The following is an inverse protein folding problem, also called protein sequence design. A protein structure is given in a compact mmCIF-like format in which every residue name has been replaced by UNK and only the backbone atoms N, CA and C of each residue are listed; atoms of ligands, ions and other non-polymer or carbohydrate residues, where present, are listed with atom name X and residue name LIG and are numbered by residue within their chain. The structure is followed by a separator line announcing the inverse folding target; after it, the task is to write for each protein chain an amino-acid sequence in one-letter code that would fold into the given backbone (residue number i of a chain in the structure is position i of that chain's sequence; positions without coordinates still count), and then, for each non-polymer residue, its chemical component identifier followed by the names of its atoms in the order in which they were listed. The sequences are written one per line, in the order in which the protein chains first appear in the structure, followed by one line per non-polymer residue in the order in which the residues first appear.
data_IF_132428656178
#
_entry.id   IF_132428656178
#
_cell.length_a   1.000
_cell.length_b   1.000
_cell.length_c   1.000
_cell.angle_alpha   90.00
_cell.angle_beta   90.00
_cell.angle_gamma   90.00
#
_symmetry.space_group_name_H-M   'P 1'
#
loop_
_entity.id
_entity.type
_entity.pdbx_description
1 polymer ?
#
# COMPACT_ATOMS: atom_id res chain seq x y z
N UNK A 1 55.21 31.57 -69.54
CA UNK A 1 55.35 32.32 -68.05
C UNK A 1 53.91 32.99 -67.43
N UNK A 2 53.15 31.34 -66.49
CA UNK A 2 53.66 31.62 -65.10
C UNK A 2 52.11 31.62 -64.48
N UNK A 3 51.74 30.04 -64.02
CA UNK A 3 51.46 30.06 -62.56
C UNK A 3 50.07 30.90 -61.95
N UNK A 4 49.20 30.54 -61.29
CA UNK A 4 49.08 29.65 -60.33
C UNK A 4 47.31 29.75 -59.85
N UNK A 5 47.05 28.37 -59.68
CA UNK A 5 45.81 28.17 -58.13
C UNK A 5 44.31 28.70 -58.81
N UNK A 6 43.75 27.56 -58.92
CA UNK A 6 42.31 27.08 -58.31
C UNK A 6 42.88 27.22 -56.73
N UNK A 7 41.00 27.73 -56.55
CA UNK A 7 40.76 27.77 -55.31
C UNK A 7 39.07 28.20 -54.68
N UNK A 8 38.37 26.74 -55.21
CA UNK A 8 37.03 26.65 -54.63
C UNK A 8 37.13 27.16 -53.57
N UNK A 9 36.33 27.84 -52.92
CA UNK A 9 35.76 28.36 -51.66
C UNK A 9 34.37 28.11 -51.36
N UNK A 10 33.48 27.39 -50.46
CA UNK A 10 32.72 26.71 -50.23
C UNK A 10 31.89 27.54 -49.28
N UNK A 11 30.89 28.48 -49.65
CA UNK A 11 29.85 28.96 -48.60
C UNK A 11 29.61 27.98 -47.16
N UNK A 12 30.77 28.16 -45.88
CA UNK A 12 30.39 28.18 -44.60
C UNK A 12 29.42 27.07 -44.77
N UNK A 13 29.82 26.07 -44.10
CA UNK A 13 28.98 24.80 -43.64
C UNK A 13 29.23 25.03 -42.09
N UNK A 14 28.45 25.82 -41.56
CA UNK A 14 27.72 25.92 -39.72
C UNK A 14 27.53 24.64 -38.95
N UNK A 15 28.72 24.31 -38.51
CA UNK A 15 28.69 22.84 -37.98
C UNK A 15 28.09 23.49 -36.19
N UNK A 16 26.38 23.94 -36.63
CA UNK A 16 25.55 24.31 -35.20
C UNK A 16 24.62 23.29 -35.33
N UNK A 17 24.77 22.59 -36.38
CA UNK A 17 22.82 21.82 -36.68
C UNK A 17 23.79 20.18 -36.47
N UNK A 18 23.76 19.39 -35.09
CA UNK A 18 22.85 18.26 -34.96
C UNK A 18 23.67 17.57 -33.69
N UNK A 19 23.53 18.14 -33.00
CA UNK A 19 22.74 17.76 -31.14
C UNK A 19 21.48 18.14 -30.97
N UNK A 20 20.72 17.29 -31.61
CA UNK A 20 19.20 16.96 -31.67
C UNK A 20 19.96 15.75 -30.25
N UNK A 21 19.76 16.50 -29.11
CA UNK A 21 19.47 16.05 -27.77
C UNK A 21 17.94 15.10 -27.83
N UNK A 22 18.12 13.58 -28.41
CA UNK A 22 17.30 12.61 -27.84
C UNK A 22 16.62 12.95 -26.57
N UNK A 23 15.33 13.60 -26.45
CA UNK A 23 14.18 13.75 -25.59
C UNK A 23 14.09 12.68 -24.48
N UNK A 24 13.80 11.21 -25.30
CA UNK A 24 13.68 9.90 -25.14
C UNK A 24 14.72 9.65 -24.06
N UNK A 25 15.59 9.88 -24.29
CA UNK A 25 16.49 8.71 -23.20
C UNK A 25 16.54 9.54 -22.12
N UNK A 26 16.19 10.61 -21.75
CA UNK A 26 15.67 11.55 -20.16
C UNK A 26 14.22 11.32 -19.49
N UNK A 27 13.31 10.45 -20.51
CA UNK A 27 11.82 10.50 -19.97
C UNK A 27 11.86 9.18 -19.20
N UNK A 28 12.44 7.92 -20.11
CA UNK A 28 12.94 6.22 -19.44
C UNK A 28 13.90 6.32 -18.53
N UNK A 29 14.64 7.12 -18.36
CA UNK A 29 15.55 7.23 -17.15
C UNK A 29 15.04 7.81 -15.51
N UNK A 30 14.37 9.09 -16.51
CA UNK A 30 13.48 9.26 -14.97
C UNK A 30 12.02 8.27 -14.20
N UNK A 31 11.26 7.78 -15.61
CA UNK A 31 10.32 7.04 -15.37
C UNK A 31 10.83 5.99 -14.41
N UNK A 32 11.59 5.18 -14.96
CA UNK A 32 12.92 4.19 -13.98
C UNK A 32 12.95 4.42 -12.48
N UNK A 33 13.20 5.94 -12.18
CA UNK A 33 14.24 6.34 -10.69
C UNK A 33 12.28 6.61 -9.81
N UNK A 34 11.46 7.21 -10.63
CA UNK A 34 9.92 7.60 -10.09
C UNK A 34 9.71 6.11 -9.43
N UNK A 35 9.63 5.09 -10.44
CA UNK A 35 9.28 3.83 -9.51
C UNK A 35 9.84 3.33 -8.72
N UNK A 36 10.74 3.16 -8.87
CA UNK A 36 12.21 2.88 -7.81
C UNK A 36 11.29 3.57 -6.36
N UNK A 37 11.39 4.75 -6.22
CA UNK A 37 11.32 5.38 -5.47
C UNK A 37 9.62 4.97 -4.86
N UNK A 38 8.72 4.85 -5.75
CA UNK A 38 7.25 4.14 -5.45
C UNK A 38 7.55 3.03 -4.72
N UNK A 39 8.14 2.01 -4.92
CA UNK A 39 8.67 0.76 -4.04
C UNK A 39 9.64 0.90 -3.10
N UNK A 40 10.08 1.89 -2.78
CA UNK A 40 11.14 2.22 -1.97
C UNK A 40 10.29 3.05 -0.77
N UNK A 41 9.18 3.52 -0.90
CA UNK A 41 8.25 4.03 -0.17
C UNK A 41 7.39 3.09 0.52
N UNK A 42 6.79 2.25 -0.36
CA UNK A 42 6.00 1.14 -0.11
C UNK A 42 6.76 0.21 1.24
N UNK A 43 8.41 0.22 0.71
CA UNK A 43 8.92 -0.86 1.90
C UNK A 43 9.08 -0.09 3.26
N UNK A 44 9.23 1.08 2.82
CA UNK A 44 9.90 1.58 4.20
C UNK A 44 8.38 2.21 5.06
N UNK A 45 6.99 1.82 4.59
CA UNK A 45 6.07 1.87 5.09
C UNK A 45 5.43 0.73 5.73
N UNK A 46 5.79 -0.39 4.80
CA UNK A 46 5.88 -1.93 5.27
C UNK A 46 6.84 -2.05 7.14
N UNK A 47 7.84 -2.08 6.93
CA UNK A 47 8.85 -1.87 7.34
C UNK A 47 8.93 -1.25 9.28
N UNK A 48 7.84 0.11 8.85
CA UNK A 48 7.88 0.68 9.99
C UNK A 48 6.57 -0.30 11.31
N UNK A 49 5.70 -0.81 10.40
CA UNK A 49 4.45 -1.96 11.16
C UNK A 49 4.77 -3.65 11.48
N UNK A 50 5.79 -4.26 9.96
CA UNK A 50 5.65 -5.28 9.83
C UNK A 50 6.51 -6.06 11.68
N UNK A 51 5.82 -6.78 11.88
CA UNK A 51 6.25 -7.61 13.42
C UNK A 51 7.63 -8.29 12.90
N UNK A 52 8.78 -7.65 14.01
CA UNK A 52 9.82 -7.61 14.21
C UNK A 52 10.62 -7.63 15.54
N UNK A 53 11.26 -8.71 15.89
CA UNK A 53 12.20 -8.15 17.65
C UNK A 53 12.85 -6.68 16.87
N UNK A 54 13.46 -6.13 15.96
CA UNK A 54 14.22 -4.56 16.39
C UNK A 54 13.34 -3.76 15.15
N UNK A 55 13.95 -2.68 14.84
CA UNK A 55 13.19 -1.95 14.00
C UNK A 55 13.72 -1.91 12.75
N UNK A 56 13.18 -2.15 11.78
CA UNK A 56 13.57 -2.72 10.47
C UNK A 56 13.61 -1.42 9.47
N UNK A 57 15.04 -1.70 9.00
CA UNK A 57 15.41 -0.60 7.78
C UNK A 57 15.62 -1.31 6.33
N UNK A 58 15.12 -0.39 5.37
CA UNK A 58 15.09 -1.07 3.88
C UNK A 58 16.15 -1.07 3.51
N UNK A 59 16.31 -2.38 2.77
CA UNK A 59 17.85 -2.61 2.06
C UNK A 59 17.42 -2.27 0.78
N UNK A 60 18.33 -2.50 -0.47
CA UNK A 60 18.70 -2.32 -1.65
C UNK A 60 17.69 -2.97 -2.48
N UNK A 61 16.55 -2.25 -3.51
CA UNK A 61 15.92 -2.92 -4.10
C UNK A 61 16.59 -4.08 -5.57
N UNK A 62 15.72 -4.98 -5.69
CA UNK A 62 16.57 -6.23 -6.66
C UNK A 62 15.24 -6.82 -7.63
N UNK A 63 15.59 -6.67 -8.69
CA UNK A 63 14.58 -7.37 -9.73
C UNK A 63 14.62 -8.93 -8.87
N UNK A 64 12.99 -9.08 -9.37
CA UNK A 64 12.43 -10.16 -8.90
C UNK A 64 12.93 -12.17 -9.52
N UNK A 65 14.26 -11.60 -10.37
CA UNK A 65 14.73 -12.80 -11.01
C UNK A 65 16.15 -12.67 -11.05
N UNK A 66 16.66 -11.63 -10.04
CA UNK A 66 17.60 -12.09 -9.54
C UNK A 66 17.65 -11.97 -7.68
N UNK A 67 16.14 -12.33 -7.40
CA UNK A 67 15.77 -12.36 -6.00
C UNK A 67 15.89 -13.91 -5.87
N UNK A 68 16.05 -14.43 -4.69
CA UNK A 68 15.68 -15.93 -4.17
C UNK A 68 15.30 -15.87 -3.14
N UNK A 69 13.88 -16.58 -2.87
CA UNK A 69 12.96 -17.24 -1.91
C UNK A 69 13.65 -18.05 -0.49
N UNK A 70 15.02 -18.18 -0.88
CA UNK A 70 15.67 -18.75 -0.06
C UNK A 70 16.04 -18.07 0.82
N UNK A 71 15.39 -18.29 2.19
CA UNK A 71 15.41 -17.64 3.50
C UNK A 71 13.88 -17.22 3.92
N UNK A 72 12.93 -17.06 3.22
CA UNK A 72 11.63 -16.80 3.47
C UNK A 72 10.84 -18.07 3.82
N UNK A 73 10.67 -18.07 4.84
CA UNK A 73 9.65 -19.40 6.13
C UNK A 73 8.30 -19.55 6.04
N UNK A 74 8.08 -18.27 5.52
CA UNK A 74 6.35 -17.59 5.54
C UNK A 74 5.72 -16.28 4.19
N UNK A 75 4.84 -16.83 3.39
CA UNK A 75 4.70 -15.30 2.40
C UNK A 75 3.45 -15.31 2.37
N UNK A 76 2.88 -13.88 2.46
CA UNK A 76 1.59 -13.72 2.38
C UNK A 76 1.27 -12.50 1.12
N UNK A 77 0.02 -13.12 0.48
CA UNK A 77 0.43 -11.94 -0.94
C UNK A 77 -1.54 -11.33 -0.59
N UNK A 78 -1.49 -10.28 -1.16
CA UNK A 78 -2.79 -9.32 -1.32
C UNK A 78 -2.98 -8.58 -2.70
N UNK A 79 -4.17 -8.36 -3.13
CA UNK A 79 -4.61 -7.98 -3.82
C UNK A 79 -4.52 -6.41 -3.58
N UNK A 80 -3.93 -5.21 -4.50
CA UNK A 80 -4.08 -4.11 -4.60
C UNK A 80 -5.74 -3.79 -5.45
N UNK A 81 -6.48 -2.46 -4.26
CA UNK A 81 -7.22 -1.87 -5.03
C UNK A 81 -6.91 -1.10 -6.22
N UNK A 82 -6.56 -1.94 -7.32
CA UNK A 82 -6.01 -0.92 -8.64
C UNK A 82 -6.13 -1.01 -9.35
N UNK A 83 -6.07 -0.65 -10.62
CA UNK A 83 -6.60 -1.18 -12.06
C UNK A 83 -6.04 -2.51 -12.49
N UNK A 84 -6.54 -3.71 -12.64
CA UNK A 84 -6.37 -4.90 -12.87
C UNK A 84 -5.70 -5.87 -11.72
N UNK A 85 -5.82 -5.20 -10.42
CA UNK A 85 -5.89 -5.82 -9.26
C UNK A 85 -4.27 -6.54 -8.92
N UNK A 86 -3.24 -5.74 -9.39
CA UNK A 86 -2.38 -6.15 -9.51
C UNK A 86 -1.89 -6.80 -8.01
N UNK A 87 -1.15 -7.56 -7.50
CA UNK A 87 -0.14 -8.59 -6.19
C UNK A 87 0.62 -7.96 -5.87
N UNK A 88 0.74 -7.42 -4.78
CA UNK A 88 1.96 -7.61 -3.85
C UNK A 88 2.37 -8.69 -2.61
N UNK A 89 3.22 -8.78 -2.25
CA UNK A 89 3.54 -10.02 -1.08
C UNK A 89 4.38 -9.50 -0.27
N UNK A 90 4.20 -9.92 0.93
CA UNK A 90 5.47 -9.73 1.94
C UNK A 90 5.85 -11.55 2.21
N UNK A 91 7.03 -11.18 2.29
CA UNK A 91 7.46 -12.43 3.08
C UNK A 91 8.42 -12.55 4.23
N UNK A 92 8.27 -13.58 5.33
CA UNK A 92 9.42 -13.29 6.64
C UNK A 92 10.19 -14.27 6.84
N UNK A 93 10.75 -14.38 7.55
CA UNK A 93 12.01 -15.08 8.36
C UNK A 93 10.86 -16.41 9.33
N UNK A 94 11.87 -17.32 9.46
CA UNK A 94 11.30 -18.61 10.37
C UNK A 94 11.18 -17.67 11.51
N UNK A 95 11.78 -17.37 12.15
CA UNK A 95 11.44 -16.75 13.69
C UNK A 95 10.48 -16.24 13.61
N UNK A 96 9.46 -15.30 12.78
CA UNK A 96 8.51 -14.96 13.10
C UNK A 96 7.40 -16.12 12.78
N UNK A 97 7.28 -16.81 11.66
CA UNK A 97 6.23 -18.16 11.69
C UNK A 97 6.45 -19.01 13.32
N UNK A 98 7.61 -19.33 13.56
CA UNK A 98 7.87 -19.96 14.91
C UNK A 98 7.08 -19.24 16.38
N UNK A 99 7.55 -17.91 15.95
CA UNK A 99 6.80 -17.34 17.06
C UNK A 99 5.33 -17.07 17.43
N UNK A 100 4.82 -16.80 15.80
CA UNK A 100 3.51 -17.11 15.74
C UNK A 100 3.00 -18.29 16.02
N UNK A 101 3.32 -19.31 15.98
CA UNK A 101 3.10 -20.61 15.67
C UNK A 101 3.43 -21.76 17.32
N UNK A 102 4.04 -20.65 18.17
CA UNK A 102 3.84 -20.72 19.72
C UNK A 102 3.53 -19.50 20.61
N UNK A 103 2.86 -19.16 19.58
CA UNK A 103 1.71 -18.23 20.83
C UNK A 103 0.73 -19.18 21.44
N UNK A 104 0.65 -18.56 22.98
CA UNK A 104 0.11 -18.96 24.00
C UNK A 104 -1.36 -18.74 23.55
N UNK A 105 -2.07 -17.29 22.63
CA UNK A 105 -3.35 -17.74 22.29
C UNK A 105 -3.67 -19.07 21.42
N UNK A 106 -3.07 -19.91 21.05
CA UNK A 106 -3.35 -20.94 19.79
C UNK A 106 -2.87 -20.14 18.60
N UNK A 107 -2.28 -20.75 18.13
CA UNK A 107 -1.50 -20.37 16.46
C UNK A 107 -2.03 -19.43 15.83
N UNK A 108 -1.06 -18.08 15.72
CA UNK A 108 -2.00 -16.55 15.25
C UNK A 108 -1.83 -16.93 13.52
N UNK A 109 -2.67 -16.31 13.09
CA UNK A 109 -2.40 -16.70 11.64
C UNK A 109 -1.49 -15.58 10.97
N UNK A 110 -0.98 -16.21 9.98
CA UNK A 110 0.18 -15.44 9.21
C UNK A 110 0.00 -14.03 8.53
N UNK A 111 -1.38 -14.85 7.59
CA UNK A 111 -2.01 -13.46 7.23
C UNK A 111 -2.83 -12.08 7.63
N UNK A 112 -3.22 -12.82 8.85
CA UNK A 112 -3.87 -11.70 9.64
C UNK A 112 -2.31 -10.56 10.55
N UNK A 113 -1.71 -11.85 10.79
CA UNK A 113 -0.14 -10.64 11.90
C UNK A 113 0.30 -9.97 10.51
N UNK A 114 0.58 -10.15 9.55
CA UNK A 114 1.14 -9.39 8.40
C UNK A 114 -0.09 -8.20 7.59
N UNK A 115 -0.96 -8.54 7.98
CA UNK A 115 -1.87 -7.20 6.96
C UNK A 115 -1.75 -5.83 7.07
N UNK A 116 -1.34 -5.45 8.37
CA UNK A 116 -1.46 -4.05 8.75
C UNK A 116 0.00 -3.76 7.97
N UNK A 117 1.21 -4.40 7.90
CA UNK A 117 2.06 -3.94 6.89
C UNK A 117 1.71 -4.32 5.39
N UNK A 118 0.62 -5.10 4.74
CA UNK A 118 0.47 -5.20 3.77
C UNK A 118 -0.25 -3.61 3.20
N UNK A 119 -0.94 -3.49 4.67
CA UNK A 119 -2.06 -1.77 4.47
C UNK A 119 -0.97 -0.27 4.23
N UNK A 120 -0.48 -0.70 5.18
CA UNK A 120 0.38 0.39 5.23
C UNK A 120 1.69 0.52 3.49
N UNK A 121 1.91 -0.64 3.42
CA UNK A 121 3.04 -0.61 1.78
C UNK A 121 1.40 -0.56 0.88
N UNK A 122 0.47 -0.54 0.97
CA UNK A 122 -0.82 -0.66 -0.27
C UNK A 122 -0.85 1.12 -0.12
N UNK A 123 -1.06 1.68 1.08
CA UNK A 123 -1.02 3.21 1.51
C UNK A 123 -0.19 3.40 0.96
N UNK A 124 1.21 3.73 1.10
CA UNK A 124 2.35 3.90 0.26
C UNK A 124 2.34 3.99 -0.85
N UNK A 125 1.45 3.22 -1.82
CA UNK A 125 1.38 3.14 -3.18
C UNK A 125 0.14 3.80 -3.53
N UNK A 126 -0.55 4.73 -2.59
CA UNK A 126 -1.55 4.98 -3.20
C UNK A 126 -2.93 4.39 -3.34
N UNK A 127 -3.06 3.39 -2.57
CA UNK A 127 -4.41 1.94 -2.61
C UNK A 127 -4.75 1.79 -1.36
N UNK A 128 -5.28 1.19 -1.21
CA UNK A 128 -5.95 -0.05 -0.17
C UNK A 128 -5.34 -1.32 -0.83
N UNK A 129 -5.70 -2.41 0.09
CA UNK A 129 -5.39 -3.76 -0.29
C UNK A 129 -6.39 -4.66 0.32
N UNK A 130 -6.83 -5.66 -0.11
CA UNK A 130 -7.60 -6.71 0.25
C UNK A 130 -7.03 -7.31 1.18
N UNK A 131 -7.83 -8.74 2.13
CA UNK A 131 -7.27 -9.73 2.20
C UNK A 131 -5.94 -10.50 2.37
N UNK A 132 -4.77 -10.39 3.40
CA UNK A 132 -3.73 -11.43 3.21
C UNK A 132 -4.25 -12.67 2.91
N UNK A 133 -3.54 -13.30 2.25
CA UNK A 133 -3.33 -14.78 1.78
C UNK A 133 -2.15 -15.32 2.07
N UNK A 134 -2.29 -16.54 2.84
CA UNK A 134 -0.77 -16.98 2.84
C UNK A 134 -0.14 -18.10 1.94
N UNK A 135 0.37 -18.38 1.25
CA UNK A 135 1.16 -19.18 0.43
C UNK A 135 2.71 -19.50 0.53
N UNK A 136 2.79 -20.19 0.00
CA UNK A 136 4.00 -20.92 -0.26
C UNK A 136 5.02 -19.90 -0.20
N UNK A 137 6.42 -19.63 0.06
CA UNK A 137 7.32 -18.80 0.01
C UNK A 137 8.01 -19.47 -1.69
N UNK A 138 7.96 -20.58 -2.28
CA UNK A 138 8.40 -21.47 -3.31
C UNK A 138 7.02 -20.89 -4.33
N UNK A 139 6.09 -20.45 -3.97
CA UNK A 139 4.84 -20.58 -5.45
C UNK A 139 4.74 -18.80 -5.42
N UNK A 140 5.40 -18.01 -4.16
CA UNK A 140 4.63 -16.77 -4.63
C UNK A 140 5.19 -16.27 -6.05
N UNK A 141 6.49 -16.32 -6.60
CA UNK A 141 6.47 -15.35 -7.90
C UNK A 141 5.59 -15.87 -8.51
N UNK A 142 4.97 -17.43 -8.97
CA UNK A 142 4.09 -17.84 -9.88
C UNK A 142 2.61 -16.93 -9.45
N UNK A 143 2.20 -16.57 -8.24
CA UNK A 143 1.21 -15.91 -7.54
C UNK A 143 1.09 -14.71 -8.08
N UNK A 144 2.15 -14.00 -7.83
CA UNK A 144 2.52 -12.23 -8.50
C UNK A 144 2.08 -12.57 -9.73
N UNK A 145 2.30 -13.40 -10.90
CA UNK A 145 1.55 -13.63 -11.71
C UNK A 145 2.57 -12.53 -13.29
N UNK A 146 3.67 -12.16 -12.49
CA UNK A 146 4.63 -11.45 -13.78
C UNK A 146 6.19 -11.00 -12.85
N UNK A 147 6.94 -9.88 -13.27
CA UNK A 147 7.95 -9.71 -13.28
C UNK A 147 7.94 -8.44 -11.72
N UNK A 148 8.54 -8.48 -11.07
CA UNK A 148 8.31 -7.80 -9.70
C UNK A 148 9.77 -7.08 -8.87
N UNK A 149 9.79 -6.52 -8.00
CA UNK A 149 10.77 -5.72 -7.56
C UNK A 149 10.91 -6.19 -5.65
N UNK A 150 11.89 -6.94 -5.39
CA UNK A 150 11.63 -7.19 -4.07
C UNK A 150 13.13 -6.14 -3.17
N UNK A 151 12.43 -5.88 -1.98
CA UNK A 151 12.66 -4.96 -1.36
C UNK A 151 13.38 -5.84 0.21
N UNK A 152 14.57 -6.15 0.54
CA UNK A 152 14.64 -6.96 1.94
C UNK A 152 14.48 -5.73 2.81
N UNK A 153 13.90 -6.16 3.92
CA UNK A 153 13.43 -5.51 5.04
C UNK A 153 14.65 -6.11 6.28
N UNK A 154 15.65 -5.61 6.65
CA UNK A 154 16.32 -5.64 7.18
C UNK A 154 16.22 -5.46 9.03
N UNK A 155 16.65 -6.17 10.22
CA UNK A 155 16.92 -6.40 11.44
C UNK A 155 17.85 -6.45 11.90
N UNK A 156 18.88 -5.89 12.19
CA UNK A 156 19.96 -6.14 12.91
C UNK A 156 21.11 -6.15 12.14
N UNK A 157 21.04 -5.85 10.69
CA UNK A 157 21.56 -6.38 9.53
C UNK A 157 21.37 -7.93 9.04
N UNK A 158 20.38 -8.04 9.42
CA UNK A 158 20.07 -9.88 8.70
C UNK A 158 18.44 -9.62 8.29
N UNK A 159 18.23 -10.01 7.04
CA UNK A 159 17.04 -9.87 6.26
C UNK A 159 15.79 -10.58 7.14
N UNK A 160 15.02 -9.54 7.78
CA UNK A 160 13.71 -10.16 8.70
C UNK A 160 12.40 -10.58 7.90
N UNK A 161 12.39 -9.50 6.70
CA UNK A 161 11.72 -9.77 5.58
C UNK A 161 11.38 -9.35 4.87
N UNK A 162 10.99 -9.59 3.43
CA UNK A 162 11.03 -8.92 2.28
C UNK A 162 9.78 -8.19 1.63
N UNK A 163 9.71 -7.16 0.87
CA UNK A 163 8.48 -7.00 0.47
C UNK A 163 8.77 -7.00 -1.13
N UNK A 164 7.34 -7.81 -1.92
CA UNK A 164 7.70 -7.87 -3.48
C UNK A 164 6.63 -7.10 -4.17
N UNK A 165 6.94 -6.17 -4.73
CA UNK A 165 5.78 -5.10 -5.15
C UNK A 165 5.88 -5.85 -6.77
N UNK A 166 5.13 -6.14 -7.38
CA UNK A 166 4.74 -6.80 -9.10
C UNK A 166 5.09 -5.53 -9.47
N UNK A 167 5.52 -5.34 -10.82
CA UNK A 167 5.79 -4.29 -12.31
C UNK A 167 4.89 -3.71 -12.35
N UNK A 168 3.84 -5.13 -12.50
CA UNK A 168 2.29 -4.09 -12.72
C UNK A 168 1.49 -2.93 -11.52
N UNK A 169 1.68 -3.15 -10.33
CA UNK A 169 1.61 -2.78 -8.81
C UNK A 169 2.38 -1.37 -9.25
N UNK A 170 3.51 -1.62 -9.28
CA UNK A 170 4.61 -0.26 -9.31
C UNK A 170 4.35 1.17 -10.54
N UNK A 171 3.64 0.73 -11.43
CA UNK A 171 3.26 1.37 -12.56
C UNK A 171 2.43 1.76 -12.51
N UNK A 172 1.10 1.03 -11.73
CA UNK A 172 -0.44 1.50 -11.49
C UNK A 172 -0.13 3.08 -10.38
N UNK A 173 0.77 2.51 -9.55
CA UNK A 173 0.95 3.33 -8.38
C UNK A 173 2.12 4.59 -9.23
N UNK A 174 2.74 4.45 -10.03
CA UNK A 174 3.28 5.58 -10.12
C UNK A 174 2.39 6.58 -11.14
N UNK A 175 2.03 5.86 -12.00
CA UNK A 175 0.79 6.66 -12.94
C UNK A 175 -0.45 7.12 -11.99
N UNK A 176 -0.53 6.97 -10.77
CA UNK A 176 -1.22 7.58 -9.89
C UNK A 176 -1.31 8.98 -9.78
N UNK A 177 0.39 8.79 -9.20
CA UNK A 177 1.06 10.02 -8.60
C UNK A 177 1.64 10.79 -9.77
N UNK A 178 1.83 10.38 -10.99
CA UNK A 178 1.93 11.60 -11.90
C UNK A 178 0.32 12.02 -12.58
N UNK A 179 -0.07 11.90 -12.00
CA UNK A 179 -1.51 12.23 -12.16
C UNK A 179 -2.26 13.37 -11.11
N UNK A 180 -2.03 12.83 -9.64
CA UNK A 180 -2.23 13.87 -9.18
C UNK A 180 -1.20 14.81 -9.07
N UNK A 181 -0.14 14.95 -9.27
CA UNK A 181 1.01 15.83 -9.53
C UNK A 181 0.63 16.73 -10.77
N UNK A 182 0.19 16.22 -11.31
CA UNK A 182 -0.38 17.21 -12.49
C UNK A 182 -1.52 17.75 -12.36
N UNK A 183 -2.57 17.06 -11.34
CA UNK A 183 -3.72 17.99 -11.26
C UNK A 183 -3.59 18.78 -9.99
N UNK A 184 -2.57 18.69 -9.46
CA UNK A 184 -2.12 20.25 -8.30
C UNK A 184 -1.52 21.21 -8.79
N UNK A 185 -1.09 21.19 -10.34
CA UNK A 185 -0.52 21.90 -10.75
C UNK A 185 -1.56 22.78 -11.14
N UNK A 186 -2.40 22.51 -11.90
CA UNK A 186 -3.84 22.76 -12.84
C UNK A 186 -5.20 23.42 -11.41
N UNK A 187 -5.11 24.20 -10.89
CA UNK A 187 -5.99 24.79 -10.27
C UNK A 187 -6.82 25.57 -11.15
N UNK A 188 -7.92 25.26 -11.95
CA UNK A 188 -9.20 25.99 -12.54
C UNK A 188 -10.43 24.75 -12.72
N UNK A 189 -11.21 25.38 -11.64
CA UNK A 189 -12.24 24.93 -11.74
C UNK A 189 -13.14 24.16 -12.82
N UNK A 190 -13.11 23.11 -13.04
CA UNK A 190 -13.48 22.71 -14.86
C UNK A 190 -14.01 21.44 -14.45
N UNK A 191 -14.77 20.99 -14.23
CA UNK A 191 -16.30 20.61 -14.55
C UNK A 191 -15.98 18.49 -14.40
N UNK A 192 -14.99 18.36 -13.97
CA UNK A 192 -14.33 16.71 -13.98
C UNK A 192 -14.56 16.66 -12.79
N UNK A 193 -14.21 16.96 -11.31
CA UNK A 193 -14.73 16.53 -10.60
C UNK A 193 -16.06 15.59 -10.40
N UNK A 194 -17.06 15.82 -10.94
CA UNK A 194 -18.67 15.51 -10.57
C UNK A 194 -18.25 13.85 -11.66
N UNK A 195 -17.76 13.61 -12.37
CA UNK A 195 -17.35 12.30 -13.02
C UNK A 195 -16.57 11.57 -12.60
N UNK A 196 -15.55 11.59 -11.56
CA UNK A 196 -15.02 11.12 -10.47
C UNK A 196 -15.70 10.33 -9.66
N UNK A 197 -16.60 11.73 -9.02
CA UNK A 197 -17.48 10.92 -7.92
C UNK A 197 -18.54 10.46 -8.09
N UNK A 198 -19.18 10.90 -9.75
CA UNK A 198 -20.26 9.70 -10.54
C UNK A 198 -19.78 8.27 -10.31
N UNK A 199 -18.47 7.69 -10.42
CA UNK A 199 -18.14 6.60 -10.65
C UNK A 199 -18.19 5.67 -9.31
N UNK A 200 -17.51 6.88 -8.51
CA UNK A 200 -17.85 6.14 -7.33
C UNK A 200 -19.22 5.67 -6.33
N UNK A 201 -20.30 6.16 -7.03
CA UNK A 201 -21.85 5.74 -6.60
C UNK A 201 -21.73 4.32 -6.32
N UNK A 202 -20.91 3.48 -7.15
CA UNK A 202 -21.23 2.03 -7.23
C UNK A 202 -20.51 1.13 -6.13
N UNK A 203 -19.73 1.66 -5.47
CA UNK A 203 -18.74 0.99 -4.90
C UNK A 203 -19.53 0.56 -3.44
N UNK A 204 -19.81 -0.37 -3.39
CA UNK A 204 -19.93 -1.08 -1.77
C UNK A 204 -18.44 -0.88 -1.10
N UNK A 205 -19.32 -0.82 0.26
CA UNK A 205 -18.34 -0.32 1.41
C UNK A 205 -18.74 -0.61 2.61
N UNK A 206 -17.45 -1.68 3.33
CA UNK A 206 -18.18 -2.28 4.46
C UNK A 206 -18.46 -1.36 5.56
N UNK A 207 -19.53 -1.52 6.42
CA UNK A 207 -19.05 -0.26 7.46
C UNK A 207 -19.75 -0.78 9.04
N UNK A 208 -19.07 -0.50 9.79
CA UNK A 208 -18.95 -1.15 11.04
C UNK A 208 -19.83 -0.20 11.99
N UNK A 209 -20.78 -0.25 12.71
CA UNK A 209 -21.42 0.20 13.73
C UNK A 209 -20.64 -0.82 15.15
N UNK A 210 -20.13 0.76 15.89
CA UNK A 210 -19.18 -0.01 17.49
C UNK A 210 -20.26 0.95 18.37
N UNK A 211 -20.76 -0.12 19.54
CA UNK A 211 -21.27 0.09 20.30
C UNK A 211 -20.59 0.68 21.65
N UNK A 212 -19.32 0.21 21.95
CA UNK A 212 -18.06 0.65 22.55
C UNK A 212 -17.04 -0.18 22.51
N UNK A 213 -15.84 0.55 23.16
CA UNK A 213 -14.73 -0.33 23.18
C UNK A 213 -14.06 -0.78 24.63
N UNK A 214 -13.61 -1.76 24.79
CA UNK A 214 -13.24 -1.78 26.34
C UNK A 214 -11.62 -2.77 26.14
N UNK A 215 -10.98 -2.59 27.28
CA UNK A 215 -9.66 -3.17 27.20
C UNK A 215 -9.23 -4.17 28.23
N UNK A 216 -8.91 -5.15 27.72
CA UNK A 216 -8.63 -6.84 28.82
C UNK A 216 -7.04 -6.46 28.98
N UNK A 217 -6.94 -7.65 29.47
CA UNK A 217 -5.41 -7.75 29.83
C UNK A 217 -5.33 -9.46 28.85
N UNK A 218 -4.35 -9.78 28.16
CA UNK A 218 -4.65 -11.31 27.75
C UNK A 218 -5.39 -12.33 28.83
N UNK A 219 -5.34 -11.91 29.96
CA UNK A 219 -5.35 -13.44 30.84
C UNK A 219 -6.97 -13.26 31.32
N UNK A 220 -7.32 -11.85 31.15
CA UNK A 220 -8.85 -11.60 31.57
C UNK A 220 -9.74 -11.88 30.20
N UNK A 221 -9.16 -11.47 28.69
CA UNK A 221 -9.68 -12.25 27.94
C UNK A 221 -10.25 -13.93 27.35
N UNK A 222 -8.52 -14.36 27.81
CA UNK A 222 -8.96 -15.73 27.81
C UNK A 222 -9.97 -16.68 28.96
N UNK A 223 -10.34 -15.63 30.01
CA UNK A 223 -10.87 -16.50 31.28
C UNK A 223 -12.58 -15.98 31.20
N UNK A 224 -13.11 -15.56 30.24
CA UNK A 224 -14.13 -15.01 29.38
C UNK A 224 -15.12 -16.29 29.43
N UNK A 225 -16.10 -16.11 30.30
CA UNK A 225 -17.16 -17.60 30.07
C UNK A 225 -18.85 -16.65 29.63
N UNK A 226 -19.65 -18.12 29.21
CA UNK A 226 -21.06 -17.48 28.78
C UNK A 226 -21.68 -17.15 29.96
N UNK A 227 -22.17 -15.46 29.79
CA UNK A 227 -22.79 -14.99 30.78
C UNK A 227 -22.36 -14.00 31.62
N UNK A 228 -21.07 -13.75 31.08
CA UNK A 228 -20.43 -12.78 31.61
C UNK A 228 -20.70 -11.40 30.82
N UNK A 229 -20.49 -10.03 32.15
CA UNK A 229 -21.27 -9.09 31.25
C UNK A 229 -19.61 -7.95 30.98
N UNK A 230 -19.48 -7.91 29.81
CA UNK A 230 -18.29 -6.52 29.82
C UNK A 230 -18.68 -5.22 30.05
N UNK A 231 -18.14 -4.42 30.93
CA UNK A 231 -18.15 -2.85 30.75
C UNK A 231 -17.52 -2.64 29.09
N UNK A 232 -18.34 -1.20 28.78
CA UNK A 232 -17.09 -1.04 27.66
C UNK A 232 -17.35 1.04 27.81
N UNK A 233 -16.55 1.40 27.20
CA UNK A 233 -16.00 2.82 27.78
C UNK A 233 -17.05 4.03 27.60
N UNK A 234 -18.08 3.56 26.93
CA UNK A 234 -19.36 4.36 26.52
C UNK A 234 -20.29 4.30 27.66
N UNK A 235 -21.06 5.56 27.91
CA UNK A 235 -22.11 5.58 28.81
C UNK A 235 -23.56 5.00 28.28
N UNK A 236 -24.68 4.39 28.73
CA UNK A 236 -25.81 3.93 28.44
C UNK A 236 -26.47 5.46 27.86
N UNK A 237 -26.98 4.84 26.38
CA UNK A 237 -28.01 6.35 25.75
C UNK A 237 -26.50 7.15 25.04
N UNK A 238 -25.22 7.10 24.78
CA UNK A 238 -24.30 7.92 24.41
C UNK A 238 -24.67 7.67 22.34
N UNK A 239 -24.39 7.97 21.70
CA UNK A 239 -24.69 7.62 20.04
C UNK A 239 -23.61 6.62 19.80
N UNK A 240 -24.11 5.41 18.55
CA UNK A 240 -23.05 4.15 18.53
C UNK A 240 -22.29 5.20 17.52
N UNK A 241 -20.90 4.72 17.22
CA UNK A 241 -19.81 5.48 15.81
C UNK A 241 -20.42 4.75 15.04
N UNK A 242 -20.21 4.94 13.91
CA UNK A 242 -20.37 4.70 12.70
C UNK A 242 -18.99 4.88 11.57
N UNK A 243 -18.37 3.33 11.58
CA UNK A 243 -17.05 3.52 11.18
C UNK A 243 -17.02 3.11 9.26
N UNK A 244 -16.02 3.29 8.71
CA UNK A 244 -15.64 2.99 7.46
C UNK A 244 -14.17 2.91 7.17
N UNK A 245 -13.98 1.54 7.17
CA UNK A 245 -12.82 1.12 7.00
C UNK A 245 -11.68 2.13 8.45
N UNK A 246 -12.40 1.59 9.30
CA UNK A 246 -12.20 1.90 10.58
C UNK A 246 -11.95 3.50 11.16
N UNK A 247 -11.98 4.43 10.06
CA UNK A 247 -12.43 5.72 10.35
C UNK A 247 -13.75 6.25 11.02
N UNK A 248 -14.04 7.01 11.54
CA UNK A 248 -15.11 7.66 12.27
C UNK A 248 -15.91 8.96 11.38
N UNK A 249 -16.70 7.80 10.17
CA UNK A 249 -17.51 9.33 9.72
C UNK A 249 -19.17 9.35 10.22
N UNK A 250 -19.21 8.93 11.38
CA UNK A 250 -20.58 9.63 11.81
C UNK A 250 -21.15 9.04 12.91
N UNK A 251 -22.38 9.52 13.96
CA UNK A 251 -22.55 8.73 15.01
C UNK A 251 -24.23 8.69 14.74
N UNK A 252 -24.40 8.05 16.08
CA UNK A 252 -26.10 7.48 15.83
C UNK A 252 -26.67 7.08 16.64
N UNK A 253 -27.95 7.04 17.05
CA UNK A 253 -28.68 6.13 17.90
C UNK A 253 -28.77 4.74 17.24
N UNK A 254 -28.84 3.63 18.16
CA UNK A 254 -29.16 2.30 17.54
C UNK A 254 -30.69 2.23 18.02
N UNK A 255 -31.34 1.93 16.73
CA UNK A 255 -32.36 1.46 16.84
C UNK A 255 -32.83 0.10 16.30
N UNK A 256 -34.48 -0.12 16.47
CA UNK A 256 -34.60 -1.70 16.23
C UNK A 256 -35.58 -0.94 15.03
N UNK A 257 -35.71 -1.58 13.62
CA UNK A 257 -36.50 -1.54 12.75
C UNK A 257 -37.01 -3.48 11.96
N UNK A 258 -38.27 -2.93 12.04
CA UNK A 258 -38.82 -4.50 12.52
C UNK A 258 -38.17 -5.82 13.65
N UNK A 259 -37.27 -6.18 12.82
CA UNK A 259 -36.66 -6.91 14.06
C UNK A 259 -34.89 -7.31 13.98
N UNK A 260 -34.36 -5.96 13.14
CA UNK A 260 -33.34 -6.21 12.60
C UNK A 260 -32.64 -4.91 13.65
N UNK A 261 -31.47 -4.51 13.77
CA UNK A 261 -30.58 -3.51 13.92
C UNK A 261 -30.31 -2.01 13.35
N UNK A 262 -30.75 -1.24 13.71
CA UNK A 262 -30.00 -0.38 12.35
C UNK A 262 -29.84 1.01 13.22
N UNK A 263 -29.22 1.77 12.43
CA UNK A 263 -28.27 3.35 13.19
C UNK A 263 -29.60 4.02 12.69
N UNK A 264 -29.87 5.16 13.44
CA UNK A 264 -30.63 6.99 13.07
C UNK A 264 -29.09 7.53 13.28
N UNK A 265 -28.29 7.96 11.86
CA UNK A 265 -27.40 9.25 12.08
C UNK A 265 -28.10 10.54 12.95
N UNK A 266 -27.25 10.57 13.92
CA UNK A 266 -27.50 12.00 14.71
C UNK A 266 -26.76 13.09 14.42
N UNK A 267 -25.50 13.04 13.98
CA UNK A 267 -24.19 13.48 13.44
C UNK A 267 -23.45 12.67 12.41
N UNK A 268 -22.56 13.48 11.51
CA UNK A 268 -21.57 13.34 10.45
C UNK A 268 -20.73 14.17 10.94
N UNK A 269 -19.54 13.56 10.83
CA UNK A 269 -17.97 13.78 11.54
C UNK A 269 -17.66 14.41 9.53
N UNK A 270 -17.39 15.92 9.93
CA UNK A 270 -16.66 16.43 8.61
C UNK A 270 -15.11 16.37 8.61
N UNK A 271 -14.42 15.97 7.86
CA UNK A 271 -12.59 16.13 7.86
C UNK A 271 -13.02 17.47 7.70
N UNK A 272 -13.48 18.42 7.34
CA UNK A 272 -12.71 19.75 6.98
C UNK A 272 -12.23 20.82 7.77
N UNK A 273 -12.50 20.21 8.99
CA UNK A 273 -12.52 21.06 9.89
C UNK A 273 -10.81 20.92 11.47
N UNK A 274 -10.12 20.47 10.94
CA UNK A 274 -8.94 20.25 11.66
C UNK A 274 -7.52 20.87 10.55
N UNK A 275 -7.38 21.91 10.49
CA UNK A 275 -6.51 22.59 9.83
C UNK A 275 -5.40 22.99 10.99
#
# INVERSE_FOLDING_TARGET
MTTTHDLAHDPAHDPAHDLALDPVRGTTARAGADLREVVLSAAVAAAAVLPAPTQLEVGQPVPGAEWSSAGGAGAVVAELHLPGAPRFAVLVGADLVEALAASPLGGLDLAAATQPALEAAAAALGAGCGPAREVSADLVDTDLGGPFTAVPLLGGGLTAGVLLVSDQAANAAGALRDAVAHETAAVAPTRSSQRGLEMLHGVDMEVTVELGRTRLTVRELLALSPGEVLELDRAAGSPADLLVNGHLIARGEVVVVDEDFGLRITEIVDESAAG
#
